data_IF_502758502773
#
_entry.id   IF_502758502773
#
_cell.length_a   1.000
_cell.length_b   1.000
_cell.length_c   1.000
_cell.angle_alpha   90.00
_cell.angle_beta   90.00
_cell.angle_gamma   90.00
#
_symmetry.space_group_name_H-M   'P 1'
#
loop_
_entity.id
_entity.type
_entity.pdbx_description
1 polymer ?
#
# COMPACT_ATOMS: atom_id res chain seq x y z
N UNK A 1 -10.94 -4.51 0.10
CA UNK A 1 -9.83 -5.42 0.71
C UNK A 1 -8.97 -5.96 0.00
N UNK A 2 -7.48 -5.45 0.12
CA UNK A 2 -6.47 -6.25 -0.71
C UNK A 2 -6.12 -7.23 0.09
N UNK A 3 -5.98 -8.16 -0.83
CA UNK A 3 -5.20 -9.34 -0.16
C UNK A 3 -3.90 -9.22 -0.14
N UNK A 4 -3.16 -9.01 -1.21
CA UNK A 4 -1.61 -9.02 -1.47
C UNK A 4 -1.20 -7.45 -2.35
N UNK A 5 -0.52 -6.86 -2.63
CA UNK A 5 0.51 -6.42 -3.32
C UNK A 5 2.21 -6.49 -3.20
N UNK A 6 2.28 -6.55 -4.41
CA UNK A 6 3.98 -6.86 -5.07
C UNK A 6 4.25 -5.42 -5.03
N UNK A 7 5.48 -4.77 -4.24
CA UNK A 7 6.24 -3.86 -4.39
C UNK A 7 8.00 -4.19 -4.91
N UNK A 8 8.15 -3.69 -6.12
CA UNK A 8 9.39 -4.11 -6.76
C UNK A 8 10.38 -2.70 -5.98
N UNK A 9 11.20 -3.72 -5.44
CA UNK A 9 12.67 -2.42 -4.69
C UNK A 9 13.86 -3.25 -5.12
N UNK A 10 14.82 -1.98 -5.06
CA UNK A 10 15.91 -2.06 -5.57
C UNK A 10 17.12 -2.59 -4.49
N UNK A 11 16.45 -2.43 -3.07
CA UNK A 11 17.62 -3.49 -2.24
C UNK A 11 16.47 -4.51 -1.16
N UNK A 12 16.37 -5.49 -1.42
CA UNK A 12 15.19 -6.42 -0.20
C UNK A 12 15.77 -5.88 1.07
N UNK A 13 16.69 -6.41 1.75
CA UNK A 13 17.15 -6.08 2.51
C UNK A 13 16.39 -5.21 3.35
N UNK A 14 16.75 -3.73 3.08
CA UNK A 14 16.71 -2.25 3.42
C UNK A 14 15.10 -1.96 3.29
N UNK A 15 14.27 -2.47 2.12
CA UNK A 15 12.88 -2.23 2.03
C UNK A 15 12.22 -3.31 3.45
N UNK A 16 12.65 -4.39 3.37
CA UNK A 16 11.87 -5.66 4.42
C UNK A 16 12.11 -4.70 5.98
N UNK A 17 13.30 -4.65 6.33
CA UNK A 17 13.29 -3.81 7.54
C UNK A 17 12.67 -2.55 7.53
N UNK A 18 12.17 -1.69 6.73
CA UNK A 18 11.57 -0.50 6.26
C UNK A 18 10.39 -0.85 6.97
N UNK A 19 9.76 -1.77 5.55
CA UNK A 19 8.18 -2.11 5.57
C UNK A 19 7.78 -2.59 7.19
N UNK A 20 8.58 -3.74 7.31
CA UNK A 20 7.88 -4.67 8.29
C UNK A 20 7.92 -3.43 9.59
N UNK A 21 9.00 -2.63 9.87
CA UNK A 21 9.34 -1.53 10.94
C UNK A 21 7.84 -0.76 11.12
N UNK A 22 7.88 -0.43 9.62
CA UNK A 22 6.48 0.94 9.55
C UNK A 22 5.07 0.12 9.87
N UNK A 23 4.77 -1.17 9.52
CA UNK A 23 3.63 -1.59 9.75
C UNK A 23 3.68 -2.52 11.02
N UNK A 24 4.62 -2.64 11.33
CA UNK A 24 4.83 -3.67 13.23
C UNK A 24 3.30 -3.06 14.09
N UNK A 25 3.12 -1.42 13.98
CA UNK A 25 2.40 -1.03 15.38
C UNK A 25 0.74 -1.05 14.77
N UNK A 26 0.76 -1.53 13.00
CA UNK A 26 -0.87 -1.68 12.96
C UNK A 26 -0.89 -3.65 12.89
N UNK A 27 0.00 -3.92 13.88
CA UNK A 27 0.00 -5.83 13.73
C UNK A 27 0.57 -6.14 12.38
N UNK A 28 0.90 -5.59 12.23
CA UNK A 28 1.49 -6.31 10.58
C UNK A 28 3.09 -6.53 11.13
N UNK A 29 3.36 -8.70 10.47
CA UNK A 29 4.75 -8.85 11.15
C UNK A 29 4.96 -9.31 9.26
N UNK A 30 6.36 -9.83 9.68
CA UNK A 30 7.17 -10.92 8.66
C UNK A 30 6.87 -12.13 8.78
N UNK A 31 6.05 -12.72 7.84
CA UNK A 31 5.72 -14.36 7.39
C UNK A 31 6.34 -15.13 7.11
N UNK A 32 6.95 -14.95 6.33
CA UNK A 32 8.26 -15.42 5.21
C UNK A 32 8.32 -15.13 3.81
N UNK A 33 9.06 -15.78 3.83
CA UNK A 33 9.49 -15.72 1.87
C UNK A 33 9.31 -16.53 1.36
N UNK A 34 9.29 -16.51 0.26
CA UNK A 34 9.06 -17.78 -0.80
C UNK A 34 10.87 -17.24 -1.68
N UNK A 35 11.35 -19.08 -1.88
CA UNK A 35 12.22 -18.73 -2.51
C UNK A 35 11.88 -19.61 -3.55
N UNK A 36 12.69 -19.01 -5.15
CA UNK A 36 12.58 -19.15 -6.53
C UNK A 36 13.31 -20.36 -7.07
N UNK A 37 14.52 -20.98 -6.55
CA UNK A 37 15.08 -21.68 -6.51
C UNK A 37 14.50 -23.01 -6.74
N UNK A 38 13.76 -23.09 -6.33
CA UNK A 38 12.59 -24.83 -6.58
C UNK A 38 10.96 -24.56 -7.26
N UNK A 39 11.25 -22.89 -7.83
CA UNK A 39 10.19 -22.65 -8.33
C UNK A 39 9.77 -22.33 -9.68
N UNK A 40 8.56 -21.90 -10.67
CA UNK A 40 8.80 -22.11 -12.05
C UNK A 40 9.79 -21.14 -12.49
N UNK A 41 10.44 -20.68 -13.61
CA UNK A 41 11.03 -19.98 -14.35
C UNK A 41 10.28 -18.78 -14.76
N UNK A 42 11.38 -18.12 -13.77
CA UNK A 42 10.43 -16.09 -14.31
C UNK A 42 9.78 -15.45 -13.25
N UNK A 43 9.35 -16.46 -11.78
CA UNK A 43 9.01 -16.12 -10.71
C UNK A 43 9.98 -15.52 -9.62
N UNK A 44 10.09 -14.36 -9.09
CA UNK A 44 11.35 -13.51 -8.50
C UNK A 44 11.17 -14.33 -7.12
N UNK A 45 12.12 -14.10 -6.23
CA UNK A 45 12.03 -14.04 -4.72
C UNK A 45 11.19 -13.17 -4.41
N UNK A 46 10.27 -13.79 -3.34
CA UNK A 46 9.35 -12.21 -2.42
C UNK A 46 9.35 -12.45 -1.14
N UNK A 47 9.37 -11.48 -0.58
CA UNK A 47 9.35 -11.47 0.98
C UNK A 47 7.70 -10.68 1.58
N UNK A 48 7.57 -11.46 2.63
CA UNK A 48 6.48 -11.16 2.65
C UNK A 48 6.31 -10.26 3.57
N UNK A 49 5.23 -9.37 3.76
CA UNK A 49 4.80 -8.97 5.51
C UNK A 49 3.09 -8.86 5.70
N UNK A 50 2.40 -9.37 6.30
CA UNK A 50 0.84 -9.50 6.30
C UNK A 50 0.56 -8.66 7.61
N UNK A 51 -0.97 -8.88 7.37
CA UNK A 51 -1.63 -8.26 8.83
C UNK A 51 -2.10 -9.11 10.04
N UNK A 52 -2.41 -9.00 10.98
CA UNK A 52 -2.94 -9.84 11.83
C UNK A 52 -3.65 -10.99 11.67
N UNK A 53 -4.22 -10.88 10.53
CA UNK A 53 -5.52 -11.23 9.55
C UNK A 53 -4.76 -12.63 8.87
N UNK A 54 -4.08 -11.91 8.30
CA UNK A 54 -3.14 -12.50 6.72
C UNK A 54 -2.37 -14.48 8.03
N UNK A 55 -2.95 -15.30 7.78
CA UNK A 55 -2.29 -16.96 7.70
C UNK A 55 -2.64 -17.21 9.52
N UNK A 56 -4.10 -16.26 9.65
CA UNK A 56 -4.61 -16.61 11.34
C UNK A 56 -5.60 -17.63 11.13
N UNK A 57 -6.48 -17.90 9.75
CA UNK A 57 -7.45 -18.90 9.36
C UNK A 57 -8.82 -18.16 9.91
N UNK A 58 -8.73 -17.02 10.65
CA UNK A 58 -10.45 -16.50 11.42
C UNK A 58 -11.09 -15.69 10.16
N UNK A 59 -9.91 -14.94 9.07
CA UNK A 59 -10.85 -13.94 8.28
C UNK A 59 -9.66 -14.17 7.02
N UNK A 60 -9.92 -13.46 6.54
CA UNK A 60 -8.74 -12.89 4.70
C UNK A 60 -8.74 -11.21 5.23
N UNK A 61 -7.04 -12.12 5.47
CA UNK A 61 -6.19 -10.85 5.62
C UNK A 61 -5.39 -9.97 4.42
N UNK A 62 -4.83 -9.17 4.61
CA UNK A 62 -3.98 -8.31 3.51
C UNK A 62 -2.29 -8.43 3.72
N UNK A 63 -1.57 -7.98 2.66
CA UNK A 63 0.25 -8.80 2.64
C UNK A 63 0.59 -7.55 1.39
N UNK A 64 1.92 -7.62 2.00
CA UNK A 64 3.06 -6.93 1.05
C UNK A 64 3.79 -7.37 0.54
N UNK A 65 4.64 -7.71 -0.75
CA UNK A 65 5.53 -8.89 -0.76
C UNK A 65 6.25 -7.77 -1.67
N UNK A 66 7.53 -7.92 -0.93
CA UNK A 66 8.70 -7.53 -1.82
C UNK A 66 9.61 -8.53 -3.01
N UNK A 67 9.78 -7.77 -4.05
CA UNK A 67 10.78 -7.87 -4.94
C UNK A 67 11.68 -7.11 -5.53
N UNK A 68 13.03 -7.80 -5.87
CA UNK A 68 14.08 -7.47 -6.64
C UNK A 68 13.50 -6.57 -7.84
N UNK A 69 13.63 -5.54 -7.86
CA UNK A 69 13.41 -4.79 -9.23
C UNK A 69 14.40 -4.90 -10.16
N UNK A 70 13.86 -5.05 -11.68
CA UNK A 70 14.67 -5.14 -12.82
C UNK A 70 14.49 -3.82 -13.75
N UNK A 71 15.79 -3.69 -14.05
CA UNK A 71 16.03 -2.57 -14.77
C UNK A 71 14.69 -2.28 -16.18
N UNK A 72 14.73 -0.95 -15.74
CA UNK A 72 13.32 -0.41 -16.29
C UNK A 72 11.90 -0.72 -16.23
N UNK A 73 11.82 -1.02 -14.92
CA UNK A 73 10.38 -1.30 -14.33
C UNK A 73 9.97 0.21 -13.87
N UNK A 74 8.56 0.53 -13.90
CA UNK A 74 8.20 1.67 -12.92
C UNK A 74 7.11 2.02 -12.23
N UNK A 75 6.65 2.52 -11.04
CA UNK A 75 5.11 2.88 -10.45
C UNK A 75 4.43 1.70 -9.69
N UNK A 76 4.04 1.54 -8.53
CA UNK A 76 2.92 0.96 -8.09
C UNK A 76 2.21 2.57 -7.55
N UNK A 77 0.62 1.71 -8.02
CA UNK A 77 -0.49 2.51 -7.73
C UNK A 77 -1.00 2.19 -6.30
N UNK A 78 -1.45 2.73 -5.34
CA UNK A 78 -1.43 2.14 -3.91
C UNK A 78 -2.75 2.73 -3.54
N UNK A 79 -3.93 2.72 -3.06
CA UNK A 79 -4.94 3.38 -2.57
C UNK A 79 -5.01 2.64 -1.13
N UNK A 80 -4.69 3.79 -0.32
CA UNK A 80 -4.83 4.04 1.09
C UNK A 80 -6.19 4.24 1.34
N UNK A 81 -6.88 3.55 2.17
CA UNK A 81 -8.28 3.85 2.79
C UNK A 81 -7.81 4.96 4.10
N UNK A 82 -8.97 5.82 4.15
CA UNK A 82 -8.89 7.15 5.40
C UNK A 82 -10.21 6.28 5.69
N UNK A 83 -10.47 7.13 6.96
CA UNK A 83 -11.52 6.76 8.19
C UNK A 83 -12.34 8.14 8.08
N UNK A 84 -12.05 9.08 7.70
CA UNK A 84 -12.96 10.52 7.55
C UNK A 84 -11.94 11.19 6.09
N UNK A 85 -12.73 12.27 5.66
CA UNK A 85 -12.26 13.28 4.81
C UNK A 85 -11.32 13.78 5.35
N UNK A 86 -11.07 14.81 6.41
CA UNK A 86 -10.31 15.24 6.89
C UNK A 86 -9.29 14.50 6.59
N UNK A 87 -9.05 13.12 7.41
CA UNK A 87 -7.88 12.20 6.92
C UNK A 87 -7.38 12.35 5.87
N UNK A 88 -8.10 12.12 4.64
CA UNK A 88 -7.57 12.62 3.17
C UNK A 88 -7.06 13.74 2.65
N UNK A 89 -7.80 14.83 3.44
CA UNK A 89 -6.90 16.49 3.39
C UNK A 89 -5.70 16.67 3.94
N UNK A 90 -5.55 15.91 5.06
CA UNK A 90 -4.60 16.09 6.10
C UNK A 90 -3.41 15.17 5.17
N UNK A 91 -3.47 13.97 4.64
CA UNK A 91 -2.53 12.95 3.95
C UNK A 91 -2.23 13.39 2.57
N UNK A 92 -3.37 14.09 1.87
CA UNK A 92 -2.84 14.65 0.78
C UNK A 92 -1.85 16.22 1.37
N UNK A 93 -2.28 17.00 1.93
CA UNK A 93 -1.24 18.46 2.01
C UNK A 93 -0.17 17.96 2.61
N UNK A 94 0.13 16.83 3.63
CA UNK A 94 1.81 16.21 3.88
C UNK A 94 2.33 15.40 2.78
N UNK A 95 1.51 15.34 1.75
CA UNK A 95 2.51 14.69 0.74
C UNK A 95 2.69 15.45 0.05
N UNK A 96 2.04 16.80 -0.80
CA UNK A 96 2.62 17.58 -1.28
C UNK A 96 3.34 18.80 -0.72
N UNK A 97 3.46 19.32 0.77
CA UNK A 97 4.15 19.15 1.53
C UNK A 97 6.05 18.81 1.70
N UNK A 98 5.99 17.35 1.34
CA UNK A 98 6.83 16.65 1.34
C UNK A 98 7.22 16.73 -0.41
N UNK A 99 6.83 17.28 -1.11
CA UNK A 99 7.49 17.41 -2.56
C UNK A 99 6.59 16.49 -3.59
N UNK A 100 5.59 16.13 -2.90
CA UNK A 100 4.78 14.78 -3.81
C UNK A 100 3.88 15.87 -5.29
N UNK A 101 3.98 15.03 -6.56
CA UNK A 101 3.71 15.84 -7.41
C UNK A 101 1.53 15.75 -7.32
N UNK A 102 1.16 16.68 -7.28
CA UNK A 102 0.02 16.49 -7.37
C UNK A 102 -0.85 16.39 -8.43
N UNK A 103 -1.27 15.08 -8.15
CA UNK A 103 -2.42 14.35 -9.54
C UNK A 103 -3.54 14.19 -9.42
N UNK A 104 -4.31 15.20 -8.43
CA UNK A 104 -5.82 15.28 -7.90
C UNK A 104 -5.81 15.72 -6.32
N UNK A 105 -6.15 17.16 -6.11
CA UNK A 105 -6.63 17.68 -4.79
C UNK A 105 -7.54 16.70 -4.11
N UNK A 106 -7.92 16.87 -2.89
CA UNK A 106 -9.01 16.27 -2.00
C UNK A 106 -10.31 16.81 -2.68
N UNK A 107 -11.26 15.93 -3.23
CA UNK A 107 -12.79 16.29 -3.64
C UNK A 107 -13.00 15.00 -3.56
N UNK A 108 -14.59 14.85 -3.42
CA UNK A 108 -15.66 14.13 -3.73
C UNK A 108 -15.57 13.71 -5.07
N UNK A 109 -15.40 12.40 -5.15
CA UNK A 109 -15.56 11.98 -6.97
C UNK A 109 -16.32 11.10 -6.79
N UNK A 110 -17.25 11.78 -7.05
CA UNK A 110 -19.37 11.39 -7.03
C UNK A 110 -19.48 10.25 -8.40
N UNK A 111 -18.71 10.85 -9.26
CA UNK A 111 -18.77 9.46 -10.65
C UNK A 111 -18.31 8.77 -10.01
N UNK A 112 -17.37 8.21 -9.52
CA UNK A 112 -17.25 6.87 -8.94
C UNK A 112 -18.55 6.25 -8.22
N UNK A 113 -18.81 7.16 -6.96
CA UNK A 113 -20.22 7.07 -6.10
C UNK A 113 -20.33 8.24 -5.10
N UNK A 114 -21.32 8.35 -4.88
CA UNK A 114 -21.89 9.36 -3.42
C UNK A 114 -21.21 8.94 -2.29
N UNK A 115 -20.12 9.80 -1.82
CA UNK A 115 -19.37 9.74 -0.74
C UNK A 115 -18.21 9.17 -0.54
N UNK A 116 -17.49 8.82 -1.83
CA UNK A 116 -16.09 8.52 -2.00
C UNK A 116 -15.01 9.77 -2.29
N UNK A 117 -14.34 9.88 -1.57
CA UNK A 117 -13.82 10.88 -1.01
C UNK A 117 -12.21 11.05 -1.24
N UNK A 118 -11.56 11.16 -2.28
CA UNK A 118 -10.33 10.89 -2.05
C UNK A 118 -9.42 11.93 -2.97
N UNK A 119 -7.71 11.77 -2.95
CA UNK A 119 -6.15 12.52 -3.23
C UNK A 119 -5.56 11.69 -3.83
N UNK A 120 -4.98 12.69 -4.60
CA UNK A 120 -4.07 11.91 -5.45
C UNK A 120 -2.42 12.49 -5.48
N UNK A 121 -1.63 11.49 -5.22
CA UNK A 121 0.09 12.16 -5.37
C UNK A 121 0.69 11.03 -6.36
N UNK A 122 1.36 11.79 -6.99
CA UNK A 122 2.75 10.76 -7.27
C UNK A 122 4.15 11.32 -6.74
N UNK A 123 4.94 10.57 -6.37
CA UNK A 123 5.94 10.35 -5.96
C UNK A 123 7.23 10.54 -6.68
N UNK A 124 8.61 10.80 -6.64
CA UNK A 124 9.48 11.30 -7.13
C UNK A 124 9.88 10.07 -8.68
N UNK A 125 9.45 9.12 -8.55
CA UNK A 125 9.45 7.68 -8.93
C UNK A 125 8.25 7.09 -9.85
N UNK A 126 7.29 8.00 -10.13
CA UNK A 126 6.16 7.65 -10.74
C UNK A 126 5.21 6.28 -10.13
N UNK A 127 5.52 6.51 -8.74
CA UNK A 127 4.54 5.53 -7.97
C UNK A 127 3.09 6.12 -7.69
N UNK A 128 1.95 6.01 -7.71
CA UNK A 128 1.01 6.81 -7.63
C UNK A 128 0.24 6.70 -6.21
N UNK A 129 -0.11 7.32 -4.85
CA UNK A 129 -0.93 6.92 -4.08
C UNK A 129 -2.13 7.93 -4.05
N UNK A 130 -2.83 7.25 -3.67
CA UNK A 130 -4.65 7.66 -3.32
C UNK A 130 -4.84 7.40 -1.83
N UNK A 131 -5.26 8.85 -1.39
CA UNK A 131 -5.82 8.40 0.07
C UNK A 131 -7.30 8.75 -0.16
N UNK A 132 -8.05 7.78 0.15
CA UNK A 132 -9.31 7.69 -0.12
C UNK A 132 -10.64 7.25 1.30
N UNK A 133 -11.37 8.15 1.37
CA UNK A 133 -12.35 7.75 2.26
C UNK A 133 -13.58 7.40 1.57
N UNK A 134 -14.63 6.25 1.96
CA UNK A 134 -15.73 6.11 1.24
C UNK A 134 -16.33 5.99 2.63
N UNK A 135 -17.20 6.48 2.60
CA UNK A 135 -18.14 7.18 4.06
C UNK A 135 -19.28 5.56 4.36
N UNK A 136 -19.40 4.70 3.23
CA UNK A 136 -19.84 2.89 3.66
C UNK A 136 -19.00 2.39 4.18
N UNK A 137 -17.72 2.61 4.13
CA UNK A 137 -16.77 1.48 4.96
C UNK A 137 -17.18 1.73 6.15
N UNK A 138 -17.02 0.78 7.12
CA UNK A 138 -17.46 0.94 8.77
C UNK A 138 -15.56 1.38 9.06
N UNK A 139 -15.46 2.67 10.12
CA UNK A 139 -14.55 3.08 10.67
C UNK A 139 -13.54 1.35 10.99
N UNK A 140 -12.58 1.78 10.77
CA UNK A 140 -11.32 0.34 10.73
C UNK A 140 -10.79 0.44 12.58
N UNK A 141 -11.64 0.21 13.24
CA UNK A 141 -11.87 0.28 14.63
C UNK A 141 -12.42 1.45 15.37
N UNK A 142 -13.15 1.76 16.85
CA UNK A 142 -13.05 2.24 17.56
C UNK A 142 -12.14 1.90 18.70
#
# INVERSE_FOLDING_TARGET
MIDHVYISVTNIDKSLTFYSSALKPLGWKVFGNYDSASGPEGVPDLYGIGDDMYGNGKAVGSSVWLRQRKVGETGLYLGIVCDTNELVDAAYAAAIKAGGTDEGKPADRTYFAHGYYAANVADFDGNRIEFVHKAWNPKRHV
#
